data_IF_938223081331
#
_entry.id   IF_938223081331
#
_cell.length_a   1.000
_cell.length_b   1.000
_cell.length_c   1.000
_cell.angle_alpha   90.00
_cell.angle_beta   90.00
_cell.angle_gamma   90.00
#
_symmetry.space_group_name_H-M   'P 1'
#
loop_
_entity.id
_entity.type
_entity.pdbx_description
1 polymer ?
#
# COMPACT_ATOMS: atom_id res chain seq x y z
N UNK A 1 7.83 31.87 -9.34
CA UNK A 1 6.94 32.27 -7.86
C UNK A 1 6.10 30.89 -8.03
N UNK A 2 6.75 29.73 -7.41
CA UNK A 2 6.22 28.23 -7.87
C UNK A 2 4.81 28.21 -6.02
N UNK A 3 3.53 28.26 -7.10
CA UNK A 3 2.65 27.62 -5.87
C UNK A 3 2.66 26.42 -5.58
N UNK A 4 3.07 25.90 -4.82
CA UNK A 4 3.35 24.62 -3.71
C UNK A 4 1.82 23.85 -3.87
N UNK A 5 1.40 23.16 -4.39
CA UNK A 5 0.04 22.39 -4.70
C UNK A 5 -0.27 21.31 -2.49
N UNK A 6 -0.55 22.21 -1.73
CA UNK A 6 -0.87 21.07 -0.40
C UNK A 6 -1.82 20.31 -0.83
N UNK A 7 -1.37 19.06 -0.69
CA UNK A 7 -2.29 18.00 -0.98
C UNK A 7 -2.85 17.38 0.67
N UNK A 8 -3.72 16.32 1.41
CA UNK A 8 -3.98 16.00 2.64
C UNK A 8 -4.31 14.75 2.50
N UNK A 9 -3.53 14.08 3.48
CA UNK A 9 -3.89 12.50 3.58
C UNK A 9 -5.27 12.41 4.74
N UNK A 10 -6.21 11.30 4.71
CA UNK A 10 -7.22 11.22 5.49
C UNK A 10 -7.41 9.67 5.86
N UNK A 11 -6.59 9.08 6.64
CA UNK A 11 -6.98 7.56 7.07
C UNK A 11 -8.65 7.67 7.70
N UNK A 12 -9.42 7.01 7.50
CA UNK A 12 -10.55 6.53 7.84
C UNK A 12 -10.75 5.11 8.54
N UNK A 13 -11.13 4.78 9.52
CA UNK A 13 -11.30 3.65 9.74
C UNK A 13 -12.63 3.45 9.74
N UNK A 14 -12.94 2.33 9.35
CA UNK A 14 -14.42 1.16 9.37
C UNK A 14 -14.41 0.58 10.76
N UNK A 15 -15.34 0.70 11.19
CA UNK A 15 -15.88 -0.09 12.61
C UNK A 15 -17.25 -1.06 12.15
N UNK A 16 -17.23 -1.73 11.71
CA UNK A 16 -18.48 -2.57 11.10
C UNK A 16 -19.04 -3.42 12.63
N UNK A 17 -20.29 -2.68 12.47
CA UNK A 17 -21.70 -2.89 13.33
C UNK A 17 -22.24 -4.21 12.93
N UNK A 18 -21.67 -5.26 13.65
CA UNK A 18 -22.05 -6.39 13.54
C UNK A 18 -21.69 -7.16 15.17
N UNK A 19 -22.84 -6.98 15.87
CA UNK A 19 -22.25 -8.00 17.34
C UNK A 19 -21.96 -9.28 17.01
N UNK A 20 -20.87 -9.88 17.32
CA UNK A 20 -20.59 -10.70 18.64
C UNK A 20 -18.85 -11.02 18.02
N UNK A 21 -17.99 -10.90 18.65
CA UNK A 21 -16.45 -11.28 18.57
C UNK A 21 -15.60 -11.16 17.46
N UNK A 22 -15.35 -10.00 17.01
CA UNK A 22 -14.50 -9.37 16.37
C UNK A 22 -13.12 -8.87 17.32
N UNK A 23 -12.26 -9.62 17.16
CA UNK A 23 -10.79 -9.09 17.16
C UNK A 23 -10.85 -7.68 16.13
N UNK A 24 -9.97 -6.99 16.35
CA UNK A 24 -9.91 -5.56 15.83
C UNK A 24 -8.92 -5.72 14.68
N UNK A 25 -9.34 -5.95 13.28
CA UNK A 25 -8.33 -5.97 12.61
C UNK A 25 -8.12 -4.85 11.53
N UNK A 26 -6.78 -4.05 11.87
CA UNK A 26 -6.60 -2.42 11.61
C UNK A 26 -6.70 -2.47 9.94
N UNK A 27 -7.96 -2.58 9.30
CA UNK A 27 -8.07 -1.79 8.14
C UNK A 27 -8.16 -0.42 7.99
N UNK A 28 -6.95 0.10 7.15
CA UNK A 28 -6.47 1.16 6.78
C UNK A 28 -7.28 1.39 5.14
N UNK A 29 -7.89 2.50 5.03
CA UNK A 29 -8.59 3.11 3.91
C UNK A 29 -7.55 4.36 3.20
N UNK A 30 -7.13 4.34 2.44
CA UNK A 30 -5.95 5.62 1.86
C UNK A 30 -7.31 5.96 0.47
N UNK A 31 -7.32 7.59 0.96
CA UNK A 31 -8.21 7.94 -0.54
C UNK A 31 -7.08 9.40 -0.94
N UNK A 32 -6.17 9.26 -2.39
CA UNK A 32 -5.91 10.67 -3.43
C UNK A 32 -7.09 11.37 -3.85
N UNK A 33 -6.86 12.63 -3.39
CA UNK A 33 -7.68 13.63 -3.97
C UNK A 33 -7.01 14.77 -4.47
N UNK A 34 -7.48 15.82 -5.42
CA UNK A 34 -7.23 16.52 -6.00
C UNK A 34 -7.96 18.05 -4.80
N UNK A 35 -7.33 18.71 -4.52
CA UNK A 35 -8.28 20.02 -4.05
C UNK A 35 -7.31 21.29 -4.80
N UNK A 36 -8.83 21.98 -6.22
CA UNK A 36 -8.81 22.61 -6.93
C UNK A 36 -9.87 23.94 -6.09
N UNK A 37 -9.63 25.30 -6.47
CA UNK A 37 -10.41 26.19 -6.46
C UNK A 37 -9.79 27.10 -7.46
N UNK A 38 -10.00 25.85 -8.57
CA UNK A 38 -9.06 26.87 -9.65
C UNK A 38 -10.44 26.70 -10.92
N UNK A 39 -10.93 27.79 -11.10
CA UNK A 39 -11.95 27.75 -12.43
C UNK A 39 -11.45 27.62 -13.49
N UNK A 40 -11.88 27.11 -14.27
CA UNK A 40 -11.25 26.53 -16.41
C UNK A 40 -10.43 25.69 -15.80
N UNK A 41 -11.14 24.30 -15.90
CA UNK A 41 -10.16 23.06 -17.00
C UNK A 41 -12.00 22.27 -17.10
N UNK A 42 -12.11 22.46 -18.29
CA UNK A 42 -13.06 21.57 -19.16
C UNK A 42 -11.68 20.57 -19.88
N UNK A 43 -12.31 19.38 -18.92
CA UNK A 43 -11.63 18.29 -19.61
C UNK A 43 -12.72 17.34 -18.65
N UNK A 44 -13.97 16.56 -19.30
CA UNK A 44 -14.48 15.45 -18.86
C UNK A 44 -13.61 14.09 -17.75
N UNK A 45 -13.01 14.03 -17.22
CA UNK A 45 -12.32 13.16 -16.70
C UNK A 45 -13.07 12.74 -15.12
N UNK A 46 -14.32 11.69 -15.45
CA UNK A 46 -14.77 11.12 -13.97
C UNK A 46 -13.53 10.80 -13.05
N UNK A 47 -14.16 11.56 -11.91
CA UNK A 47 -13.37 11.92 -10.91
C UNK A 47 -12.94 10.34 -9.95
N UNK A 48 -12.44 8.92 -10.79
CA UNK A 48 -12.35 8.14 -10.42
C UNK A 48 -11.35 8.02 -9.09
N UNK A 49 -11.87 8.24 -7.59
CA UNK A 49 -10.37 8.17 -6.67
C UNK A 49 -10.54 6.44 -6.54
N UNK A 50 -8.69 6.90 -6.62
CA UNK A 50 -8.27 5.53 -6.27
C UNK A 50 -8.38 4.74 -5.08
N UNK A 51 -8.82 3.81 -4.50
CA UNK A 51 -8.76 2.89 -3.06
C UNK A 51 -8.24 1.77 -2.88
N UNK A 52 -7.46 2.06 -1.86
CA UNK A 52 -6.26 0.52 -1.46
C UNK A 52 -6.91 0.56 -0.07
N UNK A 53 -6.44 -0.68 0.12
CA UNK A 53 -6.32 -1.56 1.48
C UNK A 53 -5.36 -2.27 1.79
N UNK A 54 -4.39 -1.97 2.65
CA UNK A 54 -3.46 -2.23 3.10
C UNK A 54 -4.08 -3.53 4.04
N UNK A 55 -3.25 -4.71 4.46
CA UNK A 55 -3.91 -5.74 5.31
C UNK A 55 -2.87 -7.07 5.62
N UNK A 56 -2.43 -7.27 6.47
CA UNK A 56 -1.71 -8.88 6.65
C UNK A 56 -2.44 -9.85 7.17
N UNK A 57 -2.40 -10.97 6.20
CA UNK A 57 -3.53 -11.70 5.87
C UNK A 57 -3.16 -13.41 6.82
N UNK A 58 -1.55 -13.09 7.68
CA UNK A 58 -1.25 -14.14 8.30
C UNK A 58 -1.39 -15.40 8.07
N UNK A 59 -0.99 -15.57 6.67
CA UNK A 59 -1.28 -16.92 5.79
C UNK A 59 -2.35 -17.28 5.83
N UNK A 60 -3.47 -16.70 5.90
CA UNK A 60 -4.64 -17.15 5.93
C UNK A 60 -5.22 -17.58 4.99
N UNK A 61 -5.66 -18.58 4.45
CA UNK A 61 -6.11 -19.00 3.16
C UNK A 61 -7.83 -18.52 3.13
N UNK A 62 -8.37 -18.91 4.58
CA UNK A 62 -9.58 -18.47 5.15
C UNK A 62 -10.01 -16.61 4.74
N UNK A 63 -8.81 -15.66 5.56
CA UNK A 63 -8.77 -14.37 5.65
C UNK A 63 -8.51 -13.61 3.83
N UNK A 64 -7.51 -14.70 3.04
CA UNK A 64 -6.92 -14.44 1.94
C UNK A 64 -8.74 -14.60 0.46
N UNK A 65 -9.46 -15.44 0.86
CA UNK A 65 -10.57 -15.83 0.20
C UNK A 65 -11.85 -14.35 0.32
N UNK A 66 -11.65 -14.07 1.38
CA UNK A 66 -12.62 -13.05 1.98
C UNK A 66 -12.20 -11.47 1.83
N UNK A 67 -11.47 -11.67 0.76
CA UNK A 67 -10.81 -10.14 -0.09
C UNK A 67 -11.75 -10.27 -1.16
N UNK A 68 -12.73 -11.29 -1.99
CA UNK A 68 -13.80 -11.37 -2.96
C UNK A 68 -14.88 -10.62 -2.16
N UNK A 69 -14.81 -11.24 -1.02
CA UNK A 69 -16.61 -10.36 -0.23
C UNK A 69 -16.34 -9.12 -0.47
N UNK A 70 -14.92 -8.56 0.41
CA UNK A 70 -14.85 -7.48 0.19
C UNK A 70 -14.72 -6.47 -0.61
N UNK A 71 -14.14 -7.09 -1.76
CA UNK A 71 -14.00 -6.33 -2.79
C UNK A 71 -15.38 -6.42 -3.35
N UNK A 72 -16.75 -6.75 -3.31
CA UNK A 72 -17.76 -6.44 -3.51
C UNK A 72 -18.41 -5.64 -3.17
N UNK A 73 -18.30 -5.36 -1.69
CA UNK A 73 -19.20 -4.43 -0.80
C UNK A 73 -18.38 -3.44 -1.07
N UNK A 74 -17.03 -3.01 -1.29
CA UNK A 74 -16.87 -1.44 -1.30
C UNK A 74 -16.03 -0.80 -2.70
N UNK A 75 -15.53 -0.40 -3.19
CA UNK A 75 -14.98 -0.05 -4.46
C UNK A 75 -13.85 0.31 -4.22
N UNK A 76 -12.97 -1.01 -4.33
CA UNK A 76 -11.73 -1.01 -4.23
C UNK A 76 -10.92 -0.82 -5.43
N UNK A 77 -9.62 -0.56 -5.64
CA UNK A 77 -8.82 -0.47 -6.59
C UNK A 77 -7.70 -1.69 -6.19
N UNK A 78 -7.02 -1.65 -5.49
CA UNK A 78 -5.80 -2.34 -5.02
C UNK A 78 -6.17 -2.88 -3.58
N UNK A 79 -5.43 -4.25 -3.75
CA UNK A 79 -4.77 -4.39 -2.10
C UNK A 79 -3.30 -4.71 -2.18
N UNK A 80 -2.86 -3.97 -1.28
CA UNK A 80 -1.79 -4.09 -0.25
C UNK A 80 -1.28 -5.08 0.65
N UNK A 81 -0.84 -6.62 0.23
CA UNK A 81 -0.99 -7.75 1.31
C UNK A 81 0.40 -7.86 2.47
N UNK A 82 0.16 -7.90 3.36
CA UNK A 82 1.23 -9.01 3.82
C UNK A 82 0.70 -10.51 4.16
N UNK A 83 1.75 -11.25 4.55
CA UNK A 83 1.68 -12.79 4.64
C UNK A 83 0.75 -13.12 3.97
N UNK A 84 0.42 -13.14 2.57
CA UNK A 84 -0.88 -14.22 1.80
C UNK A 84 -0.70 -15.63 1.81
N UNK A 85 -1.64 -16.06 1.70
CA UNK A 85 -1.77 -17.75 1.14
C UNK A 85 -1.47 -17.96 0.38
N UNK A 86 -0.41 -18.30 -0.22
CA UNK A 86 0.96 -18.64 -1.34
C UNK A 86 0.50 -20.44 -1.85
N UNK A 87 0.01 -20.57 -2.96
CA UNK A 87 0.17 -22.07 -3.66
C UNK A 87 0.92 -21.53 -4.99
N UNK A 88 1.90 -22.32 -5.57
CA UNK A 88 2.70 -22.72 -6.41
C UNK A 88 2.86 -21.08 -6.98
N UNK A 89 4.15 -20.49 -6.32
CA UNK A 89 3.66 -19.13 -6.36
C UNK A 89 2.95 -18.27 -7.01
N UNK A 90 2.02 -18.14 -6.80
CA UNK A 90 0.62 -17.77 -6.72
C UNK A 90 -0.43 -17.16 -5.24
N UNK A 91 -0.79 -15.91 -4.96
CA UNK A 91 -2.21 -15.85 -4.28
C UNK A 91 -2.77 -16.60 -4.20
N UNK A 92 -3.81 -17.97 -3.44
CA UNK A 92 -4.79 -18.84 -3.51
C UNK A 92 -5.58 -17.98 -2.60
N UNK A 93 -7.06 -18.88 -3.67
CA UNK A 93 -8.05 -17.99 -2.92
C UNK A 93 -8.58 -16.92 -3.55
N UNK A 94 -7.92 -16.05 -4.52
CA UNK A 94 -8.68 -15.18 -4.93
C UNK A 94 -8.45 -15.40 -6.11
N UNK A 95 -9.43 -14.37 -7.54
CA UNK A 95 -10.02 -14.38 -8.68
C UNK A 95 -9.59 -14.52 -9.49
N UNK A 96 -9.33 -16.02 -10.66
CA UNK A 96 -7.75 -15.57 -11.35
C UNK A 96 -7.92 -14.85 -12.36
N UNK A 97 -8.95 -13.64 -12.49
CA UNK A 97 -8.57 -12.64 -13.11
C UNK A 97 -8.34 -11.21 -12.59
N UNK A 98 -7.96 -11.53 -11.76
CA UNK A 98 -7.48 -9.90 -10.63
C UNK A 98 -5.68 -9.99 -10.83
N UNK A 99 -4.86 -8.88 -11.14
CA UNK A 99 -3.91 -9.06 -11.37
C UNK A 99 -3.13 -8.81 -9.67
N UNK A 100 -2.06 -10.01 -9.63
CA UNK A 100 -1.45 -10.12 -8.53
C UNK A 100 0.26 -10.34 -9.16
N UNK A 101 0.78 -9.91 -7.83
CA UNK A 101 2.40 -9.33 -7.37
C UNK A 101 2.63 -9.93 -6.26
N UNK A 102 4.24 -10.79 -6.05
CA UNK A 102 4.72 -11.07 -5.04
C UNK A 102 5.89 -10.71 -4.84
N UNK A 103 6.39 -10.15 -3.43
CA UNK A 103 7.53 -10.48 -3.11
C UNK A 103 8.31 -11.48 -3.60
N UNK A 104 9.64 -11.11 -3.72
CA UNK A 104 10.58 -12.48 -3.80
C UNK A 104 10.43 -14.23 -2.93
N UNK A 105 10.00 -13.25 -1.51
CA UNK A 105 9.98 -14.23 -0.98
C UNK A 105 8.31 -14.64 -0.57
N UNK A 106 7.70 -14.29 -1.07
CA UNK A 106 6.32 -14.46 -1.11
C UNK A 106 5.51 -13.67 -0.05
N UNK A 107 5.87 -13.10 1.23
CA UNK A 107 5.43 -12.29 2.08
C UNK A 107 4.96 -11.06 1.95
N UNK A 108 5.04 -10.46 0.47
CA UNK A 108 4.33 -9.03 -0.03
C UNK A 108 3.87 -9.07 -0.92
N UNK A 109 2.73 -8.42 -1.21
CA UNK A 109 2.14 -8.95 -2.68
C UNK A 109 1.23 -7.39 -2.59
N UNK A 110 0.77 -7.42 -4.37
CA UNK A 110 -0.42 -6.34 -4.49
C UNK A 110 -1.19 -6.86 -5.54
N UNK A 111 -2.50 -7.08 -5.63
CA UNK A 111 -3.42 -7.58 -5.98
C UNK A 111 -4.33 -5.95 -6.48
N UNK A 112 -4.40 -6.58 -7.88
CA UNK A 112 -5.47 -5.35 -9.03
C UNK A 112 -6.31 -5.78 -8.99
N UNK A 113 -7.64 -4.88 -8.81
CA UNK A 113 -8.56 -5.57 -9.31
C UNK A 113 -9.16 -5.29 -11.21
N UNK A 114 -10.02 -5.94 -11.34
CA UNK A 114 -9.82 -5.79 -13.16
C UNK A 114 -10.64 -4.49 -13.81
N UNK A 115 -11.07 -3.45 -12.71
CA UNK A 115 -11.55 -2.35 -12.93
C UNK A 115 -10.71 -1.22 -12.88
N UNK A 116 -9.36 -1.72 -12.64
CA UNK A 116 -8.35 -0.71 -12.37
C UNK A 116 -7.35 -0.41 -13.73
N UNK A 117 -7.27 0.71 -14.39
CA UNK A 117 -6.40 0.91 -15.40
C UNK A 117 -4.79 0.30 -15.25
N UNK A 118 -4.98 -0.70 -15.92
CA UNK A 118 -3.37 -1.59 -16.44
C UNK A 118 -2.52 -0.76 -15.63
N UNK A 119 -2.69 -1.58 -14.52
CA UNK A 119 -0.94 -2.04 -13.73
C UNK A 119 0.11 -2.15 -14.31
N UNK A 120 1.59 -1.34 -13.96
CA UNK A 120 2.73 -1.68 -14.64
C UNK A 120 3.86 -2.33 -13.63
N UNK A 121 3.65 -3.44 -14.06
CA UNK A 121 5.08 -4.34 -12.81
C UNK A 121 6.13 -3.22 -12.86
N UNK A 122 6.31 -2.89 -11.74
CA UNK A 122 7.88 -1.86 -11.74
C UNK A 122 8.76 -3.38 -11.57
N UNK A 123 9.17 -3.81 -10.38
CA UNK A 123 9.91 -4.59 -9.52
C UNK A 123 9.67 -5.76 -8.22
N UNK A 124 10.18 -7.11 -8.17
CA UNK A 124 9.82 -7.80 -7.06
C UNK A 124 11.25 -7.83 -5.98
N UNK A 125 11.29 -7.40 -4.97
CA UNK A 125 12.56 -7.79 -4.04
C UNK A 125 12.28 -8.87 -3.26
N UNK A 126 13.48 -9.27 -2.71
CA UNK A 126 12.77 -10.60 -1.71
C UNK A 126 12.13 -10.20 -0.35
N UNK A 127 11.88 -8.68 -0.47
CA UNK A 127 10.98 -8.26 0.66
C UNK A 127 9.74 -7.44 0.21
N UNK A 128 10.03 -6.73 -0.55
CA UNK A 128 8.89 -5.72 -1.50
C UNK A 128 8.46 -6.25 -3.02
N UNK A 129 7.07 -5.85 -3.24
CA UNK A 129 6.89 -5.84 -4.89
C UNK A 129 6.35 -4.47 -5.43
N UNK A 130 6.33 -3.95 -6.53
CA UNK A 130 6.25 -2.65 -6.67
C UNK A 130 5.32 -2.58 -8.04
N UNK A 131 4.38 -2.01 -8.23
CA UNK A 131 3.59 -1.78 -9.28
C UNK A 131 3.58 -0.40 -9.59
N UNK A 132 3.32 0.22 -10.88
CA UNK A 132 3.06 1.81 -11.19
C UNK A 132 1.53 1.77 -11.69
N UNK A 133 0.90 2.93 -11.03
CA UNK A 133 -0.82 2.81 -11.39
C UNK A 133 -0.75 4.46 -12.47
N UNK A 134 -1.98 4.63 -12.99
CA UNK A 134 -2.12 6.21 -13.68
C UNK A 134 -3.27 6.47 -12.25
N UNK A 135 -2.87 7.31 -11.41
CA UNK A 135 -4.01 8.47 -10.86
C UNK A 135 -4.30 9.83 -11.50
N UNK A 136 -5.03 10.68 -10.88
CA UNK A 136 -5.49 11.45 -11.81
C UNK A 136 -4.63 12.48 -11.48
N UNK A 137 -3.77 12.84 -10.31
CA UNK A 137 -2.50 13.44 -10.09
C UNK A 137 -1.47 13.08 -10.74
N UNK A 138 -1.49 11.74 -11.64
CA UNK A 138 0.04 11.26 -12.24
C UNK A 138 0.25 10.21 -12.27
N UNK A 139 1.03 9.37 -12.47
CA UNK A 139 1.41 8.02 -12.24
C UNK A 139 1.84 7.78 -10.31
N UNK A 140 1.77 6.96 -10.18
CA UNK A 140 1.70 6.62 -8.46
C UNK A 140 2.65 4.83 -8.56
N UNK A 141 3.74 4.91 -7.79
CA UNK A 141 3.94 3.88 -7.41
C UNK A 141 3.56 3.34 -6.18
N UNK A 142 2.37 1.98 -6.24
CA UNK A 142 2.40 1.32 -5.04
C UNK A 142 3.01 0.69 -5.00
N UNK A 143 3.71 0.48 -3.55
CA UNK A 143 4.59 -0.63 -3.09
C UNK A 143 4.17 -1.11 -1.29
N UNK A 144 4.12 -2.51 -2.01
CA UNK A 144 3.57 -3.72 -0.56
C UNK A 144 5.14 -3.83 -0.02
N UNK A 145 5.25 -4.28 1.13
CA UNK A 145 6.63 -4.67 1.46
C UNK A 145 5.85 -5.41 3.11
N UNK A 146 7.28 -6.59 3.40
CA UNK A 146 6.78 -7.10 4.44
C UNK A 146 8.27 -7.34 5.34
N UNK A 147 8.66 -6.45 6.15
CA UNK A 147 9.95 -6.96 6.97
C UNK A 147 9.67 -8.33 8.21
N UNK A 148 10.72 -9.33 8.40
CA UNK A 148 10.57 -10.20 8.95
C UNK A 148 11.01 -9.79 10.28
N UNK A 149 10.34 -10.10 11.46
CA UNK A 149 10.81 -9.86 12.49
C UNK A 149 12.11 -10.23 12.77
N UNK A 150 12.62 -11.09 12.33
CA UNK A 150 13.93 -12.01 12.41
C UNK A 150 14.65 -11.55 11.15
N UNK A 151 14.46 -10.65 10.18
CA UNK A 151 15.56 -10.30 9.31
C UNK A 151 15.77 -9.01 9.45
N UNK A 152 16.93 -8.57 8.84
CA UNK A 152 17.31 -6.87 9.14
C UNK A 152 16.56 -6.40 8.79
N UNK A 153 15.93 -5.71 9.52
CA UNK A 153 15.34 -4.20 8.83
C UNK A 153 16.03 -3.25 7.54
N UNK A 154 17.04 -3.52 7.72
CA UNK A 154 18.21 -2.66 7.17
C UNK A 154 17.58 -3.06 5.26
N UNK A 155 17.50 -4.23 5.25
CA UNK A 155 17.59 -4.88 3.77
C UNK A 155 16.14 -4.20 3.06
N UNK A 156 15.15 -4.85 3.53
CA UNK A 156 13.93 -3.76 3.21
C UNK A 156 14.15 -2.28 3.46
N UNK A 157 14.85 -1.59 3.93
CA UNK A 157 15.34 -0.16 4.10
C UNK A 157 15.83 0.08 2.90
N UNK A 158 17.03 -0.63 2.36
CA UNK A 158 17.54 -0.39 1.20
C UNK A 158 17.51 -0.95 -0.12
N UNK A 159 16.46 -1.60 -0.36
CA UNK A 159 15.35 -2.07 -1.22
C UNK A 159 14.45 -1.14 -1.88
N UNK A 160 13.93 -0.56 -0.61
CA UNK A 160 12.89 0.68 -0.58
C UNK A 160 14.03 2.03 -0.97
N UNK A 161 15.00 2.10 -0.60
CA UNK A 161 15.85 3.59 -0.81
C UNK A 161 16.39 3.52 -2.33
N UNK A 162 16.64 1.98 -2.95
CA UNK A 162 16.95 2.13 -4.41
C UNK A 162 15.68 1.90 -5.18
N UNK A 163 14.59 1.51 -4.91
CA UNK A 163 13.82 1.30 -5.53
C UNK A 163 13.27 3.10 -5.77
N UNK A 164 13.27 3.92 -5.19
CA UNK A 164 12.66 5.44 -4.90
C UNK A 164 13.54 6.21 -5.62
N UNK A 165 14.93 5.75 -5.49
CA UNK A 165 16.27 6.24 -6.26
C UNK A 165 15.83 6.30 -7.54
N UNK A 166 15.48 5.07 -7.99
CA UNK A 166 15.32 4.76 -9.63
C UNK A 166 14.00 5.54 -9.78
N UNK A 167 12.80 5.26 -9.24
CA UNK A 167 11.65 5.90 -9.79
C UNK A 167 11.22 7.07 -10.30
N UNK A 168 12.52 8.00 -9.58
CA UNK A 168 12.62 9.14 -10.17
C UNK A 168 11.48 10.06 -9.07
N UNK A 169 10.81 11.37 -9.54
CA UNK A 169 10.37 12.31 -8.89
C UNK A 169 8.49 11.90 -8.73
N UNK A 170 8.52 10.63 -9.46
CA UNK A 170 7.19 10.36 -8.92
C UNK A 170 7.14 9.67 -8.15
N UNK A 171 5.21 9.97 -7.26
CA UNK A 171 4.79 9.54 -6.05
C UNK A 171 4.72 8.58 -5.85
N UNK A 172 4.87 7.95 -4.27
CA UNK A 172 5.06 6.96 -4.00
C UNK A 172 4.35 6.58 -2.70
N UNK A 173 3.70 5.70 -2.74
CA UNK A 173 2.68 4.87 -1.66
C UNK A 173 3.13 3.89 -1.15
N UNK A 174 4.27 3.51 0.08
CA UNK A 174 4.51 2.60 0.56
C UNK A 174 3.83 2.42 1.89
N UNK A 175 3.27 0.80 1.29
CA UNK A 175 2.81 0.30 2.60
C UNK A 175 3.34 -1.14 3.08
N UNK A 176 3.87 -1.19 4.48
CA UNK A 176 4.66 -2.22 4.91
C UNK A 176 4.15 -2.57 6.72
N UNK A 177 3.95 -3.94 6.40
CA UNK A 177 4.00 -4.49 7.87
C UNK A 177 5.42 -5.03 8.49
N UNK A 178 6.02 -3.52 9.62
CA UNK A 178 7.23 -3.23 10.05
C UNK A 178 7.63 -4.00 11.55
N UNK A 179 6.68 -4.91 11.52
CA UNK A 179 7.13 -5.98 13.04
C UNK A 179 8.10 -5.01 14.12
N UNK A 180 7.85 -3.52 14.05
CA UNK A 180 8.83 -2.64 14.48
C UNK A 180 7.85 -1.88 15.36
N UNK A 181 8.14 -1.46 16.90
CA UNK A 181 7.08 -0.85 17.06
C UNK A 181 7.35 0.87 17.14
N UNK A 182 6.83 2.05 16.68
CA UNK A 182 7.20 3.09 17.40
C UNK A 182 6.29 4.52 17.23
N UNK A 183 6.30 5.30 17.90
CA UNK A 183 5.72 6.03 18.35
C UNK A 183 5.25 7.05 17.12
N UNK A 184 6.10 6.82 15.91
CA UNK A 184 5.67 7.15 15.25
C UNK A 184 3.82 7.18 14.09
N UNK A 185 3.49 5.52 14.67
CA UNK A 185 2.60 4.98 14.21
C UNK A 185 1.62 4.89 15.15
N UNK A 186 2.06 5.46 16.68
CA UNK A 186 1.02 5.18 17.26
C UNK A 186 1.43 3.99 18.46
N UNK A 187 2.60 3.30 18.48
CA UNK A 187 2.89 2.43 19.67
C UNK A 187 3.25 3.37 20.99
N UNK A 188 3.43 2.75 22.61
CA UNK A 188 3.74 3.05 23.35
C UNK A 188 4.94 3.55 23.85
N UNK A 189 5.84 2.94 22.70
CA UNK A 189 7.42 2.58 23.01
C UNK A 189 7.90 3.15 21.08
N UNK A 190 9.35 2.75 21.12
CA UNK A 190 10.33 3.00 20.26
C UNK A 190 10.81 1.21 20.09
N UNK A 191 10.85 0.68 19.41
CA UNK A 191 12.30 -0.55 18.67
C UNK A 191 13.32 0.23 18.76
N UNK A 192 14.37 -0.82 19.01
CA UNK A 192 16.18 0.12 18.70
C UNK A 192 15.98 0.01 17.36
N UNK A 193 15.56 -0.73 16.46
CA UNK A 193 15.44 -0.91 15.42
C UNK A 193 15.01 0.30 14.26
N UNK A 194 14.68 1.44 14.83
CA UNK A 194 14.08 2.36 14.51
C UNK A 194 15.01 3.24 13.34
N UNK A 195 15.90 3.69 14.02
CA UNK A 195 17.02 4.21 13.89
C UNK A 195 17.36 4.49 12.17
N UNK A 196 17.42 3.41 11.45
CA UNK A 196 17.73 3.18 10.17
C UNK A 196 16.04 3.92 9.41
N UNK A 197 15.30 4.00 9.47
CA UNK A 197 14.04 3.97 8.93
C UNK A 197 13.74 5.58 8.88
N UNK A 198 13.84 6.35 10.49
CA UNK A 198 13.88 8.14 10.16
C UNK A 198 15.04 8.64 8.89
N UNK A 199 16.35 8.13 8.88
CA UNK A 199 16.84 8.27 7.70
C UNK A 199 16.20 8.22 6.13
N UNK A 200 15.49 7.77 6.32
CA UNK A 200 14.45 7.15 4.60
C UNK A 200 12.87 7.58 4.69
N UNK A 201 13.03 7.66 5.36
CA UNK A 201 11.44 8.64 5.88
C UNK A 201 11.38 10.08 5.75
N UNK A 202 12.08 10.56 6.69
CA UNK A 202 12.79 11.96 6.31
C UNK A 202 13.21 12.33 4.94
N UNK A 203 13.51 11.29 4.26
CA UNK A 203 14.05 11.83 2.43
C UNK A 203 12.67 11.71 1.59
N UNK A 204 11.57 10.43 2.04
CA UNK A 204 10.29 10.71 1.68
C UNK A 204 9.46 11.93 2.20
N UNK A 205 9.69 12.37 3.64
CA UNK A 205 9.10 13.47 3.77
C UNK A 205 9.62 15.23 3.55
N UNK A 206 9.13 15.50 1.95
CA UNK A 206 9.69 16.95 1.39
C UNK A 206 10.65 17.36 2.62
N UNK A 207 11.85 17.50 2.48
CA UNK A 207 12.35 19.04 2.81
C UNK A 207 12.47 19.89 1.88
N UNK A 208 11.89 21.15 2.66
CA UNK A 208 11.16 22.52 1.88
C UNK A 208 10.99 22.85 0.68
#
# INVERSE_FOLDING_TARGET
>A
MDNAQNFYHQPTSLQSNSNKNQTSRNIQQFRLQKNSNLAWSTSSTTTTAIYIIQINLAKSKVATAHLETLASEININHFLVQEPYVKEGKIAGVQRKWHQWLSGNNKAGIISLPSTNNPIFICSTTNLTAIKIQAITGPVNLISANSSPYAELQDTAQDLANLLTNTGPEQALFEADMNAPSTLWGDANNSPEQTSWKTSSLSSSFTC
#
